data_IF_297195585001
#
_entry.id   IF_297195585001
#
_cell.length_a   1.000
_cell.length_b   1.000
_cell.length_c   1.000
_cell.angle_alpha   90.00
_cell.angle_beta   90.00
_cell.angle_gamma   90.00
#
_symmetry.space_group_name_H-M   'P 1'
#
loop_
_entity.id
_entity.type
_entity.pdbx_description
1 polymer ?
#
# COMPACT_ATOMS: atom_id res chain seq x y z
N UNK A 1 -15.84 -4.38 -10.11
CA UNK A 1 -15.80 -5.09 -9.28
C UNK A 1 -15.35 -6.63 -9.65
N UNK A 2 -14.84 -7.85 -8.96
CA UNK A 2 -13.75 -9.17 -9.56
C UNK A 2 -12.82 -8.97 -10.01
N UNK A 3 -12.59 -7.93 -11.13
CA UNK A 3 -11.04 -7.77 -11.26
C UNK A 3 -9.71 -7.08 -10.34
N UNK A 4 -10.22 -6.11 -9.54
CA UNK A 4 -9.55 -5.31 -8.66
C UNK A 4 -9.40 -6.58 -7.50
N UNK A 5 -10.23 -7.61 -7.24
CA UNK A 5 -9.95 -8.98 -6.35
C UNK A 5 -9.07 -9.19 -7.02
N UNK A 6 -8.72 -10.07 -8.37
CA UNK A 6 -8.15 -10.47 -9.10
C UNK A 6 -6.52 -9.94 -8.55
N UNK A 7 -6.65 -9.15 -9.16
CA UNK A 7 -5.11 -7.89 -9.04
C UNK A 7 -4.64 -8.11 -7.51
N UNK A 8 -5.56 -7.93 -6.08
CA UNK A 8 -5.23 -8.69 -5.28
C UNK A 8 -4.40 -9.56 -4.72
N UNK A 9 -5.20 -10.20 -5.50
CA UNK A 9 -4.86 -11.81 -4.87
C UNK A 9 -3.48 -12.44 -6.08
N UNK A 10 -3.53 -12.07 -7.22
CA UNK A 10 -2.32 -12.31 -7.87
C UNK A 10 -1.06 -11.05 -7.47
N UNK A 11 -0.78 -9.64 -6.97
CA UNK A 11 0.06 -9.01 -5.63
C UNK A 11 -0.09 -10.06 -4.73
N UNK A 12 -0.45 -10.68 -4.04
CA UNK A 12 -0.08 -11.62 -2.66
C UNK A 12 0.66 -12.62 -2.89
N UNK A 13 0.23 -13.29 -4.15
CA UNK A 13 0.96 -14.13 -4.70
C UNK A 13 2.45 -14.05 -5.26
N UNK A 14 2.83 -13.10 -6.02
CA UNK A 14 3.92 -12.96 -6.82
C UNK A 14 5.01 -11.57 -5.94
N UNK A 15 4.05 -10.64 -4.98
CA UNK A 15 5.08 -9.64 -4.28
C UNK A 15 5.13 -9.64 -3.17
N UNK A 16 6.29 -10.17 -2.86
CA UNK A 16 6.65 -10.21 -1.57
C UNK A 16 6.69 -8.43 -0.27
N UNK A 17 6.79 -7.61 -1.31
CA UNK A 17 7.18 -6.22 -0.93
C UNK A 17 5.69 -6.04 -0.52
N UNK A 18 4.47 -6.39 -1.39
CA UNK A 18 3.12 -5.76 -0.79
C UNK A 18 2.68 -6.66 0.22
N UNK A 19 3.23 -8.18 0.71
CA UNK A 19 2.75 -8.81 1.64
C UNK A 19 3.35 -8.33 2.87
N UNK A 20 4.66 -7.46 2.81
CA UNK A 20 5.22 -6.79 3.86
C UNK A 20 5.02 -5.77 4.05
N UNK A 21 3.93 -4.86 3.24
CA UNK A 21 3.27 -3.87 3.52
C UNK A 21 2.07 -4.15 4.73
N UNK A 22 1.15 -5.58 4.38
CA UNK A 22 -0.14 -5.68 3.73
C UNK A 22 0.27 -6.37 5.79
N UNK A 23 1.45 -7.01 6.18
CA UNK A 23 1.90 -7.36 7.29
C UNK A 23 1.85 -6.21 8.74
N UNK A 24 2.42 -5.12 8.27
CA UNK A 24 2.94 -4.01 9.00
C UNK A 24 1.50 -3.01 9.22
N UNK A 25 0.56 -3.34 8.43
CA UNK A 25 -0.75 -2.49 7.98
C UNK A 25 -1.58 -3.33 8.62
N UNK A 26 -1.87 -4.39 8.84
CA UNK A 26 -2.87 -5.89 9.55
C UNK A 26 -3.90 -5.91 8.79
N UNK A 27 -4.73 -4.85 8.12
CA UNK A 27 -6.22 -5.02 7.39
C UNK A 27 -5.47 -4.90 6.08
N UNK A 28 -6.54 -5.46 5.14
CA UNK A 28 -6.15 -5.02 3.63
C UNK A 28 -6.73 -4.25 3.25
N UNK A 29 -8.00 -2.96 4.26
CA UNK A 29 -8.73 -2.46 3.97
C UNK A 29 -7.81 -0.94 4.20
N UNK A 30 -6.58 -0.59 5.56
CA UNK A 30 -5.53 0.39 5.87
C UNK A 30 -4.49 0.31 4.64
N UNK A 31 -4.10 -0.64 4.55
CA UNK A 31 -3.54 -0.88 3.38
C UNK A 31 -4.11 -0.47 1.50
N UNK A 32 -5.35 -0.27 1.50
CA UNK A 32 -6.01 0.21 0.02
C UNK A 32 -6.40 1.81 0.63
N UNK A 33 -6.60 2.25 1.59
CA UNK A 33 -6.66 3.09 2.11
C UNK A 33 -5.35 4.17 1.82
N UNK A 34 -4.26 3.23 1.95
CA UNK A 34 -2.89 4.39 1.69
C UNK A 34 -2.75 4.24 0.60
N UNK A 35 -2.66 3.47 0.29
CA UNK A 35 -2.65 3.21 -2.12
C UNK A 35 -3.17 4.26 -2.29
N UNK A 36 -4.72 4.30 -2.02
CA UNK A 36 -4.87 5.26 -2.70
C UNK A 36 -4.55 6.93 -1.89
N UNK A 37 -4.21 7.00 -0.78
CA UNK A 37 -3.88 8.27 -0.38
C UNK A 37 -2.66 8.40 -1.49
N UNK A 38 -1.74 7.89 -1.43
CA UNK A 38 -0.41 7.96 -2.14
C UNK A 38 -1.14 8.47 -3.58
N UNK A 39 -1.88 7.35 -4.32
CA UNK A 39 -2.22 7.84 -5.75
C UNK A 39 -2.92 9.69 -5.86
N UNK A 40 -3.54 9.60 -4.63
CA UNK A 40 -4.28 11.24 -4.74
C UNK A 40 -3.34 12.33 -4.48
N UNK A 41 -2.22 11.96 -3.58
CA UNK A 41 -1.23 13.02 -2.78
C UNK A 41 0.27 13.17 -3.75
N UNK A 42 0.85 11.81 -4.95
CA UNK A 42 2.37 11.99 -5.19
C UNK A 42 1.87 11.49 -6.47
N UNK A 43 2.63 11.99 -7.62
CA UNK A 43 3.19 11.22 -8.96
C UNK A 43 3.94 9.95 -8.20
N UNK A 44 3.70 8.63 -9.04
CA UNK A 44 4.57 7.28 -8.61
C UNK A 44 4.95 6.94 -9.52
N UNK A 45 6.01 6.57 -9.91
CA UNK A 45 6.63 5.97 -10.93
C UNK A 45 6.65 4.56 -11.10
N UNK A 46 6.98 4.41 -10.14
CA UNK A 46 7.26 2.58 -9.95
C UNK A 46 6.26 1.75 -8.88
N UNK A 47 5.20 0.87 -9.22
CA UNK A 47 4.59 0.01 -7.90
C UNK A 47 5.17 0.06 -6.99
N UNK A 48 6.83 -0.03 -6.75
CA UNK A 48 8.03 -0.12 -5.81
C UNK A 48 7.88 0.90 -4.95
N UNK A 49 8.44 1.95 -5.43
CA UNK A 49 7.76 3.03 -4.97
C UNK A 49 6.79 3.40 -4.26
N UNK A 50 5.29 2.95 -4.45
CA UNK A 50 4.20 2.98 -3.91
C UNK A 50 4.33 2.23 -2.78
N UNK A 51 5.26 0.94 -3.03
CA UNK A 51 4.71 0.28 -1.85
C UNK A 51 5.93 0.47 -0.47
N UNK A 52 7.06 0.53 -0.84
CA UNK A 52 7.97 1.31 -0.27
C UNK A 52 7.78 2.77 0.77
N UNK A 53 6.80 3.55 0.30
CA UNK A 53 6.38 4.74 0.75
C UNK A 53 5.87 4.40 1.69
N UNK A 54 4.54 3.51 1.79
CA UNK A 54 3.96 2.81 2.63
C UNK A 54 4.48 1.71 3.79
N UNK A 55 5.36 0.87 3.27
CA UNK A 55 6.27 0.31 4.22
C UNK A 55 6.94 0.84 5.33
N UNK A 56 7.46 2.19 4.53
CA UNK A 56 8.74 3.19 5.20
C UNK A 56 7.52 3.99 6.43
N UNK A 57 6.07 4.44 5.94
CA UNK A 57 5.81 5.33 6.25
C UNK A 57 5.74 5.75 8.14
N UNK A 58 5.96 6.57 8.57
CA UNK A 58 5.68 6.17 10.19
C UNK A 58 4.91 7.62 10.06
N UNK A 59 3.91 7.06 11.56
CA UNK A 59 2.70 8.29 11.53
C UNK A 59 3.64 9.38 12.83
N UNK A 60 3.82 10.72 12.28
CA UNK A 60 4.31 11.87 12.78
C UNK A 60 3.56 12.51 13.61
N UNK A 61 3.43 12.58 14.93
CA UNK A 61 2.16 13.51 15.65
C UNK A 61 2.10 14.67 15.18
N UNK A 62 1.01 15.39 14.95
CA UNK A 62 1.13 17.05 14.87
C UNK A 62 1.99 17.61 15.65
N UNK A 63 2.51 18.70 15.27
CA UNK A 63 3.22 19.90 16.16
C UNK A 63 2.27 20.68 16.98
N UNK A 64 2.10 20.63 17.84
CA UNK A 64 1.09 21.34 19.21
C UNK A 64 1.21 22.55 18.77
#
# INVERSE_FOLDING_TARGET
VMLAFLVDQIQQLCCPLFNAVWKKWKSKRSLWEKVRFRFHGFIIETMEDLYRSILEHKQVPLPL
#
